data_IF_047310918286
#
_entry.id   IF_047310918286
#
_cell.length_a   1.000
_cell.length_b   1.000
_cell.length_c   1.000
_cell.angle_alpha   90.00
_cell.angle_beta   90.00
_cell.angle_gamma   90.00
#
_symmetry.space_group_name_H-M   'P 1'
#
loop_
_entity.id
_entity.type
_entity.pdbx_description
1 polymer ?
#
# COMPACT_ATOMS: atom_id res chain seq x y z
N UNK A 1 27.47 25.10 -0.86
CA UNK A 1 27.37 24.18 0.19
C UNK A 1 26.65 22.89 -1.02
N UNK A 2 27.28 22.09 -1.38
CA UNK A 2 27.02 21.00 -2.39
C UNK A 2 26.24 19.73 -1.54
N UNK A 3 25.07 19.72 -1.15
CA UNK A 3 24.42 18.68 -0.71
C UNK A 3 24.28 17.37 -1.33
N UNK A 4 25.85 16.43 -1.37
CA UNK A 4 25.68 15.39 -1.76
C UNK A 4 23.92 14.80 -1.55
N UNK A 5 23.66 13.91 -2.60
CA UNK A 5 22.46 12.53 -2.34
C UNK A 5 22.89 11.48 -1.65
N UNK A 6 22.52 11.46 0.28
CA UNK A 6 22.69 10.40 0.38
C UNK A 6 21.82 9.25 -0.29
N UNK A 7 22.05 8.83 -1.48
CA UNK A 7 21.46 7.85 -2.25
C UNK A 7 22.14 5.96 -1.25
N UNK A 8 21.28 5.79 -0.14
CA UNK A 8 21.50 4.79 0.13
C UNK A 8 20.57 4.05 1.11
N UNK A 9 19.55 4.16 0.74
CA UNK A 9 18.58 3.54 1.52
C UNK A 9 18.20 2.33 0.23
N UNK A 10 18.74 0.68 0.63
CA UNK A 10 17.77 -0.10 0.39
C UNK A 10 16.23 -0.69 0.36
N UNK A 11 15.35 0.54 0.33
CA UNK A 11 13.79 0.85 0.03
C UNK A 11 13.71 -0.21 -1.33
N UNK A 12 13.77 -1.30 -1.29
CA UNK A 12 13.30 -2.69 -2.41
C UNK A 12 11.35 -2.28 -2.19
N UNK A 13 11.45 -2.64 -3.76
CA UNK A 13 9.62 -3.04 -4.24
C UNK A 13 8.59 -3.30 -3.20
N UNK A 14 8.96 -3.52 -1.75
CA UNK A 14 7.78 -4.19 -1.13
C UNK A 14 7.75 -3.16 0.15
N UNK A 15 6.78 -2.83 0.78
CA UNK A 15 6.82 -1.95 1.81
C UNK A 15 5.41 -2.19 2.85
N UNK A 16 5.53 -2.41 4.05
CA UNK A 16 4.65 -2.38 5.17
C UNK A 16 3.90 -1.07 5.24
N UNK A 17 2.53 -1.49 5.38
CA UNK A 17 1.54 0.17 5.38
C UNK A 17 1.13 0.42 6.63
N UNK A 18 0.89 1.35 7.56
CA UNK A 18 -0.16 1.66 8.21
C UNK A 18 -0.68 2.99 7.89
N UNK A 19 -2.34 2.87 8.27
CA UNK A 19 -3.02 3.95 7.73
C UNK A 19 -3.65 4.80 9.19
N UNK A 20 -4.01 5.98 8.61
CA UNK A 20 -4.00 6.84 10.25
C UNK A 20 -5.40 7.74 9.88
N UNK A 21 -6.32 7.63 10.14
CA UNK A 21 -7.21 8.49 9.89
C UNK A 21 -7.68 9.50 11.54
N UNK A 22 -8.05 10.92 11.14
CA UNK A 22 -8.17 11.94 11.87
C UNK A 22 -9.29 11.48 12.85
N UNK A 23 -9.42 11.77 13.96
CA UNK A 23 -10.26 11.96 14.93
C UNK A 23 -10.84 13.01 15.36
N UNK A 24 -12.27 13.12 16.47
CA UNK A 24 -12.77 14.37 16.29
C UNK A 24 -12.35 15.25 17.13
N UNK A 25 -11.29 14.57 17.77
CA UNK A 25 -10.41 15.83 18.86
C UNK A 25 -8.88 16.41 17.54
N UNK A 26 -8.61 15.90 16.50
CA UNK A 26 -7.95 16.49 16.01
C UNK A 26 -6.43 15.57 15.90
N UNK A 27 -6.28 14.28 16.65
CA UNK A 27 -5.07 13.60 16.66
C UNK A 27 -5.73 12.57 15.45
N UNK A 28 -4.61 11.45 15.32
CA UNK A 28 -4.61 10.55 14.70
C UNK A 28 -4.49 8.83 15.27
N UNK A 29 -5.79 8.35 14.70
CA UNK A 29 -5.63 6.59 14.93
C UNK A 29 -5.52 6.01 13.80
N UNK A 30 -4.53 4.65 14.43
CA UNK A 30 -4.39 3.87 13.46
C UNK A 30 -5.32 2.69 12.90
N UNK A 31 -5.51 2.21 11.90
CA UNK A 31 -6.55 2.00 11.32
C UNK A 31 -6.75 -0.22 11.43
N UNK A 32 -7.14 -0.43 12.21
CA UNK A 32 -7.28 -1.65 12.43
C UNK A 32 -8.70 -2.50 11.57
N UNK A 33 -9.48 -1.94 11.04
CA UNK A 33 -10.49 -2.81 10.32
C UNK A 33 -10.03 -2.56 8.98
N UNK A 34 -10.26 -4.59 8.40
CA UNK A 34 -9.84 -4.54 7.13
C UNK A 34 -10.49 -4.08 6.08
N UNK A 35 -11.96 -3.88 5.92
CA UNK A 35 -12.58 -2.86 4.84
C UNK A 35 -11.86 -1.33 4.78
N UNK A 36 -12.12 -1.02 5.99
CA UNK A 36 -10.87 0.71 6.21
C UNK A 36 -9.97 0.90 5.44
N UNK A 37 -9.15 -0.09 5.66
CA UNK A 37 -7.78 -0.59 5.32
C UNK A 37 -7.83 -0.80 3.64
N UNK A 38 -8.46 -1.60 3.26
CA UNK A 38 -8.64 -1.41 1.64
C UNK A 38 -9.20 -0.34 1.20
N UNK A 39 -9.83 0.20 1.18
CA UNK A 39 -10.60 1.41 1.34
C UNK A 39 -9.26 2.68 0.97
N UNK A 40 -8.51 3.02 1.92
CA UNK A 40 -7.32 3.87 2.00
C UNK A 40 -6.41 3.37 0.89
N UNK A 41 -5.67 1.97 0.86
CA UNK A 41 -4.86 1.16 0.18
C UNK A 41 -4.93 1.52 -1.50
N UNK A 42 -6.78 1.64 -1.18
CA UNK A 42 -7.20 1.67 -2.77
C UNK A 42 -6.83 2.81 -3.73
N UNK A 43 -7.22 3.94 -2.14
CA UNK A 43 -6.97 5.17 -2.89
C UNK A 43 -5.32 5.71 -3.15
N UNK A 44 -4.38 5.36 -2.42
CA UNK A 44 -2.98 5.29 -2.55
C UNK A 44 -2.03 5.02 -3.68
N UNK A 45 -3.03 3.44 -4.15
CA UNK A 45 -2.80 2.33 -5.20
C UNK A 45 -2.96 3.57 -6.02
N UNK A 46 -4.26 4.26 -6.26
CA UNK A 46 -4.52 4.57 -7.71
C UNK A 46 -3.86 5.98 -8.42
N UNK A 47 -3.74 6.85 -7.04
CA UNK A 47 -3.24 7.98 -6.87
C UNK A 47 -1.03 7.71 -7.42
N UNK A 48 -0.77 6.38 -7.06
CA UNK A 48 0.41 6.04 -7.37
C UNK A 48 0.53 5.43 -8.83
N UNK A 49 -0.76 4.77 -9.38
CA UNK A 49 -0.48 3.86 -10.79
C UNK A 49 -1.32 5.12 -11.86
N UNK A 50 -1.89 6.36 -11.53
CA UNK A 50 -2.41 7.27 -12.32
C UNK A 50 -1.24 7.75 -13.33
N UNK A 51 -1.14 7.47 -14.58
CA UNK A 51 -0.31 7.85 -15.64
C UNK A 51 -0.07 9.63 -15.78
N UNK A 52 1.14 9.40 -16.19
CA UNK A 52 1.81 11.20 -16.11
C UNK A 52 1.68 11.60 -17.29
N UNK A 53 1.23 10.75 -18.55
CA UNK A 53 1.52 11.90 -19.50
C UNK A 53 -0.33 11.71 -20.09
N UNK A 54 -1.31 10.82 -19.89
CA UNK A 54 -2.92 10.87 -19.97
C UNK A 54 -3.18 11.46 -19.07
N UNK A 55 -2.90 12.32 -18.35
CA UNK A 55 -3.78 13.35 -17.28
C UNK A 55 -4.00 14.81 -18.30
N UNK A 56 -5.15 15.19 -18.85
CA UNK A 56 -5.14 16.72 -19.11
C UNK A 56 -5.52 17.35 -18.16
N UNK A 57 -5.92 16.88 -16.81
CA UNK A 57 -6.16 17.71 -15.39
C UNK A 57 -4.63 17.69 -15.20
N UNK A 58 -4.09 18.72 -14.36
CA UNK A 58 -2.98 18.93 -13.41
C UNK A 58 -3.21 17.90 -12.18
N UNK A 59 -2.32 17.10 -11.71
CA UNK A 59 -2.07 16.83 -10.97
C UNK A 59 -2.43 17.37 -9.57
N UNK A 60 -2.78 16.41 -8.43
CA UNK A 60 -2.83 17.77 -7.49
C UNK A 60 -1.89 17.27 -6.77
N UNK A 61 -1.12 18.54 -5.77
CA UNK A 61 -0.10 18.77 -5.50
C UNK A 61 0.38 18.00 -4.49
N UNK A 62 -0.85 16.96 -3.51
CA UNK A 62 -0.67 16.15 -2.51
C UNK A 62 -0.44 14.43 -3.43
N UNK A 63 -0.78 14.47 -4.49
CA UNK A 63 -0.50 12.88 -5.43
C UNK A 63 0.74 13.10 -5.97
N UNK A 64 1.56 14.49 -6.59
CA UNK A 64 2.91 14.38 -6.31
C UNK A 64 3.52 14.59 -5.88
N UNK A 65 3.35 15.11 -4.81
CA UNK A 65 4.14 14.94 -3.44
C UNK A 65 4.52 13.36 -2.82
N UNK A 66 2.76 12.63 -3.19
CA UNK A 66 3.24 11.27 -2.64
C UNK A 66 4.50 10.63 -4.07
N UNK A 67 3.89 10.34 -5.26
CA UNK A 67 4.70 9.86 -5.91
C UNK A 67 6.09 10.17 -6.25
N UNK A 68 6.30 11.59 -5.90
CA UNK A 68 7.85 12.27 -5.79
C UNK A 68 8.47 11.51 -4.46
N UNK A 69 7.76 11.53 -3.41
CA UNK A 69 8.34 10.69 -2.12
C UNK A 69 8.59 9.26 -2.35
N UNK A 70 7.55 8.25 -2.87
CA UNK A 70 7.98 7.35 -3.22
C UNK A 70 9.55 7.11 -4.15
N UNK A 71 8.95 7.63 -5.37
CA UNK A 71 9.85 7.59 -6.40
C UNK A 71 11.40 8.10 -5.91
N UNK A 72 11.60 8.57 -4.87
CA UNK A 72 13.15 9.27 -4.43
C UNK A 72 13.72 7.83 -3.49
N UNK A 73 12.12 7.38 -2.47
CA UNK A 73 12.96 6.15 -2.02
C UNK A 73 12.70 4.78 -2.91
N UNK A 74 12.19 4.66 -3.38
CA UNK A 74 12.32 3.30 -4.84
C UNK A 74 12.43 3.42 -5.97
N UNK A 75 13.80 3.23 -6.31
CA UNK A 75 14.42 3.95 -7.61
C UNK A 75 13.53 2.58 -8.89
N UNK A 76 13.57 1.59 -8.51
CA UNK A 76 12.28 0.53 -9.41
C UNK A 76 11.42 1.39 -9.74
N UNK A 77 10.55 1.48 -8.54
CA UNK A 77 9.20 2.07 -9.28
C UNK A 77 9.41 3.92 -9.93
N UNK A 78 10.53 4.15 -9.97
CA UNK A 78 10.78 5.31 -10.81
C UNK A 78 11.07 5.12 -11.88
N UNK A 79 11.47 3.73 -12.33
CA UNK A 79 11.71 3.37 -13.71
C UNK A 79 10.63 2.98 -14.54
N UNK A 80 9.82 2.45 -13.25
CA UNK A 80 8.28 1.55 -13.71
C UNK A 80 7.22 2.15 -12.55
N UNK A 81 6.36 2.53 -13.11
CA UNK A 81 5.60 3.44 -12.37
C UNK A 81 4.91 2.76 -11.94
N UNK A 82 4.64 1.24 -11.77
CA UNK A 82 3.42 0.38 -11.27
C UNK A 82 3.86 -0.36 -9.66
N UNK A 83 2.09 0.30 -9.27
CA UNK A 83 2.17 -0.43 -7.74
C UNK A 83 0.80 -1.20 -7.03
N UNK A 84 0.98 -2.34 -6.66
CA UNK A 84 -0.19 -3.21 -6.09
C UNK A 84 -0.26 -3.10 -4.60
N UNK A 85 -1.37 -3.38 -4.02
CA UNK A 85 -1.53 -3.96 -2.59
C UNK A 85 -1.67 -4.92 -2.71
N UNK A 86 -1.12 -5.22 -1.26
CA UNK A 86 -1.06 -6.87 -0.77
C UNK A 86 -1.79 -6.58 0.64
N UNK A 87 -3.08 -7.40 0.99
CA UNK A 87 -3.70 -7.20 2.28
C UNK A 87 -4.38 -8.32 2.61
N UNK A 88 -3.86 -9.01 3.77
CA UNK A 88 -4.31 -9.51 4.62
C UNK A 88 -4.92 -9.62 6.25
N UNK A 89 -5.53 -10.56 6.42
CA UNK A 89 -5.83 -11.03 8.14
C UNK A 89 -5.06 -11.81 9.00
N UNK A 90 -3.98 -11.30 9.87
CA UNK A 90 -3.35 -12.13 10.72
C UNK A 90 -4.17 -12.76 12.11
N UNK A 91 -3.87 -13.72 12.96
CA UNK A 91 -4.80 -13.50 14.60
C UNK A 91 -4.31 -11.90 14.66
N UNK A 92 -3.38 -11.82 15.04
CA UNK A 92 -3.24 -10.29 15.42
C UNK A 92 -3.67 -8.90 15.37
N UNK A 93 -3.44 -8.90 13.77
CA UNK A 93 -3.62 -7.49 13.41
C UNK A 93 -4.01 -8.03 11.32
N UNK A 94 -4.63 -6.87 10.63
CA UNK A 94 -4.72 -6.90 9.47
C UNK A 94 -3.37 -6.49 8.93
N UNK A 95 -2.72 -7.07 8.00
CA UNK A 95 -1.19 -6.46 7.43
C UNK A 95 -1.59 -6.14 6.26
N UNK A 96 -0.81 -5.10 5.73
CA UNK A 96 -1.24 -4.07 4.45
C UNK A 96 -0.04 -3.77 3.81
N UNK A 97 0.16 -3.89 2.56
CA UNK A 97 1.54 -3.99 1.94
C UNK A 97 1.35 -2.91 0.51
N UNK A 98 2.29 -2.15 0.19
CA UNK A 98 2.33 -1.92 -1.03
C UNK A 98 3.57 -3.07 -2.00
N UNK A 99 3.44 -2.98 -3.10
CA UNK A 99 4.12 -3.39 -4.07
C UNK A 99 4.32 -2.29 -5.12
N UNK A 100 6.02 -2.07 -6.02
CA UNK A 100 6.05 -1.61 -6.79
C UNK A 100 7.27 -1.73 -7.40
N UNK A 101 7.19 -1.08 -8.60
CA UNK A 101 8.33 -1.92 -9.64
C UNK A 101 8.19 -2.70 -9.97
N UNK A 102 9.23 -3.64 -10.78
CA UNK A 102 8.96 -4.83 -11.39
C UNK A 102 8.67 -6.02 -10.78
N UNK A 103 8.79 -6.00 -9.54
CA UNK A 103 8.39 -6.77 -8.35
C UNK A 103 6.22 -7.20 -8.50
N UNK A 104 5.75 -6.17 -9.12
CA UNK A 104 4.45 -6.39 -9.32
C UNK A 104 4.45 -7.40 -10.92
N UNK A 105 4.99 -6.92 -11.90
CA UNK A 105 4.96 -8.05 -12.12
C UNK A 105 4.82 -9.67 -12.03
N UNK A 106 6.00 -9.57 -10.77
CA UNK A 106 6.76 -11.16 -10.68
C UNK A 106 5.24 -11.28 -9.54
N UNK A 107 4.67 -10.54 -8.74
CA UNK A 107 3.59 -11.05 -7.80
C UNK A 107 1.93 -11.41 -8.62
N UNK A 108 2.02 -10.34 -9.78
CA UNK A 108 0.78 -10.84 -10.35
C UNK A 108 0.95 -11.94 -11.57
N UNK A 109 1.46 -12.66 -11.54
CA UNK A 109 2.26 -13.60 -12.84
C UNK A 109 2.43 -14.69 -11.97
N UNK A 110 2.59 -14.91 -10.86
CA UNK A 110 2.49 -16.04 -9.86
C UNK A 110 1.56 -16.29 -9.07
N UNK A 111 0.94 -15.40 -8.86
CA UNK A 111 -0.51 -15.02 -7.15
C UNK A 111 -1.62 -14.75 -7.69
N UNK A 112 -1.27 -13.40 -8.70
CA UNK A 112 -2.77 -12.85 -9.01
C UNK A 112 -4.30 -13.57 -10.00
N UNK A 113 -3.32 -13.65 -10.78
CA UNK A 113 -3.38 -14.39 -12.39
C UNK A 113 -4.15 -15.33 -12.18
N UNK A 114 -3.68 -16.41 -11.04
CA UNK A 114 -4.35 -17.54 -11.12
C UNK A 114 -5.88 -17.37 -10.15
N UNK A 115 -5.97 -16.63 -10.00
CA UNK A 115 -7.80 -16.06 -8.63
C UNK A 115 -8.37 -16.15 -10.37
N UNK A 116 -7.86 -14.92 -11.07
CA UNK A 116 -8.76 -14.87 -12.23
C UNK A 116 -9.08 -15.44 -13.48
N UNK A 117 -8.03 -16.59 -13.56
CA UNK A 117 -8.42 -17.81 -14.52
C UNK A 117 -9.27 -18.55 -13.97
N UNK A 118 -9.14 -19.09 -12.59
CA UNK A 118 -10.00 -20.14 -11.64
C UNK A 118 -11.25 -19.45 -11.89
N UNK A 119 -11.82 -18.08 -11.21
CA UNK A 119 -12.72 -17.42 -11.88
C UNK A 119 -13.38 -17.55 -13.25
N UNK A 120 -12.60 -16.84 -14.23
CA UNK A 120 -12.98 -17.04 -15.85
C UNK A 120 -13.57 -18.34 -15.96
N UNK A 121 -13.34 -19.63 -15.92
CA UNK A 121 -13.28 -20.91 -15.82
C UNK A 121 -14.85 -21.78 -15.23
N UNK A 122 -14.59 -21.08 -13.62
CA UNK A 122 -15.73 -21.28 -12.70
C UNK A 122 -17.00 -20.80 -13.65
N UNK A 123 -16.80 -19.41 -13.67
CA UNK A 123 -18.22 -18.36 -14.67
C UNK A 123 -18.21 -19.29 -15.68
N UNK A 124 -17.23 -20.03 -16.79
CA UNK A 124 -17.41 -20.63 -18.14
C UNK A 124 -18.45 -22.29 -17.84
N UNK A 125 -17.93 -22.73 -16.35
CA UNK A 125 -18.57 -24.13 -16.37
C UNK A 125 -20.06 -24.00 -15.13
N UNK A 126 -19.94 -23.09 -14.37
CA UNK A 126 -20.96 -23.34 -13.51
C UNK A 126 -21.95 -22.17 -13.59
N UNK A 127 -21.43 -21.22 -14.56
CA UNK A 127 -22.45 -20.14 -14.59
C UNK A 127 -22.25 -19.07 -13.06
N UNK A 128 -21.16 -19.23 -12.09
CA UNK A 128 -20.99 -19.27 -11.16
C UNK A 128 -19.36 -18.28 -10.50
N UNK A 129 -18.88 -17.57 -10.16
CA UNK A 129 -17.81 -16.53 -10.24
C UNK A 129 -16.89 -17.61 -8.64
N UNK A 130 -17.63 -18.60 -8.44
CA UNK A 130 -16.95 -19.16 -7.51
C UNK A 130 -16.89 -20.75 -7.18
N UNK A 131 -16.07 -21.56 -7.55
CA UNK A 131 -15.37 -22.91 -7.34
C UNK A 131 -14.54 -23.45 -6.09
N UNK A 132 -14.47 -24.56 -6.17
CA UNK A 132 -13.42 -25.06 -5.16
C UNK A 132 -11.76 -24.71 -5.48
N UNK A 133 -11.48 -24.38 -6.82
CA UNK A 133 -10.33 -24.07 -7.76
C UNK A 133 -10.07 -22.14 -7.37
N UNK A 134 -11.17 -21.33 -7.33
CA UNK A 134 -11.12 -20.10 -6.97
C UNK A 134 -11.23 -20.10 -5.72
N UNK A 135 -11.42 -20.94 -4.69
CA UNK A 135 -10.90 -21.22 -3.44
C UNK A 135 -10.03 -20.90 -2.86
N UNK A 136 -9.17 -22.32 -3.56
CA UNK A 136 -7.56 -22.60 -3.33
C UNK A 136 -6.41 -21.64 -4.03
N UNK A 137 -7.02 -21.26 -5.01
CA UNK A 137 -6.24 -20.16 -5.62
C UNK A 137 -5.83 -18.91 -4.49
N UNK A 138 -7.46 -18.24 -4.40
CA UNK A 138 -7.19 -17.19 -2.70
C UNK A 138 -6.37 -17.84 -1.88
N UNK A 139 -6.83 -19.07 -1.55
CA UNK A 139 -5.55 -19.43 0.10
C UNK A 139 -3.97 -19.44 -0.53
N UNK A 140 -3.96 -19.97 -1.77
CA UNK A 140 -3.02 -19.73 -2.30
C UNK A 140 -2.18 -18.44 -2.63
N UNK A 141 -2.63 -17.65 -3.50
CA UNK A 141 -2.52 -16.40 -2.90
C UNK A 141 -2.16 -15.67 -1.29
N UNK A 142 -3.02 -16.18 -0.50
CA UNK A 142 -3.21 -15.35 0.93
C UNK A 142 -1.72 -16.17 1.47
N UNK A 143 -1.35 -17.11 1.07
CA UNK A 143 -0.12 -17.74 2.02
C UNK A 143 1.02 -17.68 1.37
N UNK A 144 1.35 -17.77 0.11
CA UNK A 144 2.32 -17.31 -0.84
C UNK A 144 2.46 -15.93 -0.89
N UNK A 145 1.62 -15.13 -1.16
CA UNK A 145 1.22 -13.79 -1.41
C UNK A 145 1.85 -12.70 0.05
N UNK A 146 1.54 -13.48 1.82
CA UNK A 146 2.33 -12.84 2.51
C UNK A 146 3.60 -13.38 2.62
N UNK A 147 4.25 -14.68 2.41
CA UNK A 147 5.82 -14.74 2.38
C UNK A 147 6.16 -14.01 1.14
N UNK A 148 5.84 -13.87 0.57
CA UNK A 148 6.27 -12.97 -0.63
C UNK A 148 6.81 -11.54 -0.20
N UNK A 149 5.61 -10.93 0.35
CA UNK A 149 5.60 -9.45 0.77
C UNK A 149 6.53 -9.70 2.10
N UNK A 150 6.30 -10.10 3.39
CA UNK A 150 7.45 -10.43 4.04
C UNK A 150 8.68 -10.83 3.94
N UNK A 151 8.98 -11.13 2.49
CA UNK A 151 10.28 -11.61 2.62
C UNK A 151 11.66 -10.28 1.66
N UNK A 152 10.16 -9.90 0.59
CA UNK A 152 11.37 -8.49 0.17
C UNK A 152 10.99 -7.81 1.21
N UNK A 153 10.01 -7.19 1.83
CA UNK A 153 9.78 -6.08 2.77
C UNK A 153 10.91 -6.44 3.96
N UNK A 154 11.83 -7.33 4.11
CA UNK A 154 12.99 -7.25 5.09
C UNK A 154 14.39 -6.25 4.97
N UNK A 155 14.36 -5.91 3.94
CA UNK A 155 14.97 -4.90 3.13
C UNK A 155 15.28 -3.45 3.15
N UNK A 156 13.94 -2.86 3.93
CA UNK A 156 13.72 -1.79 4.07
C UNK A 156 14.41 -1.89 5.68
N UNK A 157 15.75 -1.20 5.75
CA UNK A 157 16.33 -1.04 6.88
C UNK A 157 17.11 0.35 6.37
N UNK A 158 17.36 1.25 7.19
CA UNK A 158 18.41 1.87 7.43
C UNK A 158 19.66 1.33 7.76
N UNK A 159 21.15 2.09 7.21
CA UNK A 159 22.41 2.00 7.78
C UNK A 159 22.47 1.40 9.45
N UNK A 160 21.78 1.67 10.45
CA UNK A 160 21.48 0.84 12.01
C UNK A 160 20.75 -0.11 12.03
N UNK A 161 20.18 -0.74 10.91
CA UNK A 161 19.09 -1.50 11.06
C UNK A 161 17.68 -1.78 11.44
N UNK A 162 17.19 0.16 11.40
CA UNK A 162 15.68 0.39 11.90
C UNK A 162 14.76 0.50 10.73
N UNK A 163 14.10 -0.45 10.96
CA UNK A 163 12.85 -0.89 10.26
C UNK A 163 11.68 0.05 9.69
N UNK A 164 11.59 0.88 8.45
CA UNK A 164 10.71 1.44 8.19
C UNK A 164 8.97 1.22 7.57
N UNK A 165 8.73 1.86 7.87
CA UNK A 165 6.97 1.24 7.15
C UNK A 165 6.00 2.60 6.59
N UNK A 166 5.79 2.51 5.49
CA UNK A 166 4.77 3.41 4.83
C UNK A 166 3.70 4.14 5.84
N UNK A 167 3.37 5.79 6.62
CA UNK A 167 2.63 5.62 7.33
C UNK A 167 1.66 6.22 6.18
N UNK A 168 0.37 6.14 6.22
CA UNK A 168 -0.51 7.40 5.21
C UNK A 168 -1.21 7.71 6.28
N UNK A 169 -1.74 9.45 6.20
CA UNK A 169 -2.78 10.16 6.77
C UNK A 169 -3.97 10.21 6.09
N UNK A 170 -5.07 10.66 6.25
CA UNK A 170 -6.61 10.79 6.36
C UNK A 170 -7.00 11.43 6.47
N UNK A 171 -8.30 12.47 6.29
CA UNK A 171 -9.34 12.88 6.91
C UNK A 171 -10.49 12.85 6.67
N UNK A 172 -11.56 12.29 7.57
CA UNK A 172 -12.63 12.14 7.57
C UNK A 172 -13.92 12.91 6.69
N UNK A 173 -14.39 12.71 5.27
CA UNK A 173 -15.35 13.61 4.97
C UNK A 173 -16.47 12.99 5.18
N UNK A 174 -17.28 13.59 5.81
CA UNK A 174 -19.00 13.73 6.36
C UNK A 174 -19.67 14.17 5.60
N UNK A 175 -20.77 13.77 5.18
CA UNK A 175 -22.08 14.19 4.47
C UNK A 175 -23.20 15.31 5.19
N UNK A 176 -23.71 15.90 4.97
CA UNK A 176 -24.68 16.75 5.65
C UNK A 176 -25.81 16.19 6.55
N UNK A 177 -25.19 14.37 6.56
CA UNK A 177 -26.30 13.94 7.60
C UNK A 177 -24.71 13.78 8.65
N UNK A 178 -23.83 13.66 8.87
CA UNK A 178 -22.99 13.85 9.78
C UNK A 178 -22.08 12.40 9.51
N UNK A 179 -22.75 11.24 8.42
CA UNK A 179 -21.88 9.71 7.97
C UNK A 179 -20.92 9.98 7.08
N UNK A 180 -19.89 9.01 7.55
CA UNK A 180 -18.56 9.27 6.81
C UNK A 180 -19.05 8.85 5.33
N UNK A 181 -18.88 9.81 4.28
CA UNK A 181 -18.58 9.51 3.22
C UNK A 181 -17.45 9.34 2.30
N UNK A 182 -16.32 9.83 2.56
CA UNK A 182 -14.71 10.06 2.04
C UNK A 182 -14.00 9.67 3.36
N UNK A 183 -12.48 9.49 2.47
CA UNK A 183 -11.91 9.45 3.24
C UNK A 183 -10.57 10.54 2.05
N UNK A 184 -9.92 11.77 2.68
CA UNK A 184 -9.07 12.74 1.83
C UNK A 184 -7.58 12.06 2.45
N UNK A 185 -6.71 12.17 1.48
CA UNK A 185 -5.34 11.92 2.07
C UNK A 185 -4.60 13.52 2.11
N UNK A 186 -3.71 12.62 3.37
CA UNK A 186 -3.50 14.11 3.74
C UNK A 186 -1.67 14.08 3.24
N UNK A 187 -1.21 12.92 4.01
CA UNK A 187 0.28 12.93 3.81
C UNK A 187 0.41 11.19 3.68
N UNK A 188 1.97 11.59 3.24
CA UNK A 188 2.83 9.86 3.49
C UNK A 188 4.22 10.15 3.78
N UNK A 189 4.61 9.09 4.85
CA UNK A 189 5.90 9.27 5.52
C UNK A 189 6.53 8.26 6.04
N UNK A 190 7.77 7.34 5.11
CA UNK A 190 8.18 6.34 5.79
C UNK A 190 8.56 6.56 7.10
N UNK A 191 8.57 5.64 8.10
CA UNK A 191 8.57 5.86 9.67
C UNK A 191 8.90 4.53 10.31
N UNK A 192 9.94 4.81 11.48
CA UNK A 192 10.42 3.21 11.90
C UNK A 192 9.24 2.50 12.50
N UNK A 193 9.79 1.44 12.49
CA UNK A 193 8.57 0.03 12.87
C UNK A 193 8.54 0.03 14.33
N UNK A 194 9.56 0.10 15.28
CA UNK A 194 9.55 0.13 16.75
C UNK A 194 11.00 0.57 17.32
N UNK A 195 10.57 1.34 18.22
CA UNK A 195 11.86 1.45 19.48
C UNK A 195 12.14 3.11 18.86
N UNK A 196 11.88 3.98 20.30
CA UNK A 196 12.27 4.83 20.91
C UNK A 196 12.23 6.21 20.29
N UNK A 197 10.82 6.99 20.42
CA UNK A 197 10.59 7.93 19.85
C UNK A 197 9.81 8.04 18.66
N UNK A 198 8.22 7.43 18.77
CA UNK A 198 7.67 7.72 17.85
C UNK A 198 7.00 9.30 18.39
N UNK A 199 7.92 10.16 18.05
CA UNK A 199 7.41 11.63 18.24
C UNK A 199 6.29 11.76 17.44
N UNK A 200 4.97 11.31 17.46
CA UNK A 200 3.69 11.45 16.85
C UNK A 200 2.45 11.61 18.06
N UNK A 201 3.00 11.35 18.60
CA UNK A 201 2.53 11.44 20.29
C UNK A 201 2.40 13.32 21.02
N UNK A 202 2.68 14.06 19.86
CA UNK A 202 2.98 15.59 20.00
C UNK A 202 2.53 16.47 19.07
N UNK A 203 2.06 16.46 17.83
CA UNK A 203 2.00 17.26 17.14
C UNK A 203 0.65 17.80 16.87
#
# INVERSE_FOLDING_TARGET
MNIQPVNNTNFKSTYPVVHWVAETNGSYAPVANLQIVKKLQGKIIRMLNKPLVSSTKPMEPLEQRLRAYIGVCDADYRNNPNVRSFYNRTDAAPVSYVISGEDVGIFENNLAKNIGRAKSNARELLSKPYSPETMEAIKLYNREGLKFVQNNSKQIKDKNGIIYMLHTKFEIIRNRMGKIKDYKFVEARFLPSGGHGSSLGKM
#
